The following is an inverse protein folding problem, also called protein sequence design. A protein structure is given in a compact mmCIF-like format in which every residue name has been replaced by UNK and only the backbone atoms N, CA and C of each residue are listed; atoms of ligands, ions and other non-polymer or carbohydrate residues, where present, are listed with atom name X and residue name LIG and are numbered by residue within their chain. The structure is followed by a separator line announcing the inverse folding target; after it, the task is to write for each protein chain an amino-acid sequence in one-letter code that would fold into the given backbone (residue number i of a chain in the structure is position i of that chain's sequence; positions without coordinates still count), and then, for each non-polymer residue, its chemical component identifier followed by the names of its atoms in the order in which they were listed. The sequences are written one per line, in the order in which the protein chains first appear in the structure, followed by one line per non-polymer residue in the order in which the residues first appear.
data_IF_561278771149
#
_entry.id   IF_561278771149
#
_cell.length_a   1.000
_cell.length_b   1.000
_cell.length_c   1.000
_cell.angle_alpha   90.00
_cell.angle_beta   90.00
_cell.angle_gamma   90.00
#
_symmetry.space_group_name_H-M   'P 1'
#
loop_
_entity.id
_entity.type
_entity.pdbx_description
1 polymer ?
#
# COMPACT_ATOMS: atom_id res chain seq x y z
N UNK A 1 10.01 19.75 5.00
CA UNK A 1 8.42 18.74 4.91
C UNK A 1 7.86 18.77 6.04
N UNK A 2 6.65 19.01 6.06
CA UNK A 2 5.93 19.07 6.98
C UNK A 2 5.93 17.48 7.63
N UNK A 3 5.85 17.10 9.17
CA UNK A 3 5.50 15.88 9.71
C UNK A 3 4.21 15.72 9.87
N UNK A 4 3.72 14.60 9.19
CA UNK A 4 2.30 14.41 9.40
C UNK A 4 1.94 14.40 10.89
N UNK A 5 0.53 14.30 11.12
CA UNK A 5 0.11 14.55 12.15
C UNK A 5 -1.20 13.34 12.61
N UNK A 6 -0.14 12.10 12.95
CA UNK A 6 -0.61 10.95 12.83
C UNK A 6 -2.27 10.91 14.81
N UNK A 7 -2.02 12.46 15.11
CA UNK A 7 -2.69 11.99 16.42
C UNK A 7 -4.33 12.83 15.68
N UNK A 8 -4.22 14.04 15.00
CA UNK A 8 -5.38 14.22 13.73
C UNK A 8 -6.18 13.38 13.24
N UNK A 9 -5.03 12.34 12.76
CA UNK A 9 -6.11 11.76 11.73
C UNK A 9 -6.12 10.84 12.61
N UNK A 10 -5.86 10.05 13.47
CA UNK A 10 -6.42 8.81 14.26
C UNK A 10 -7.49 8.84 15.16
N UNK A 11 -7.45 10.29 15.68
CA UNK A 11 -8.72 10.77 16.30
C UNK A 11 -10.32 11.24 15.58
N UNK A 12 -9.68 11.16 14.59
CA UNK A 12 -10.71 11.42 13.09
C UNK A 12 -11.49 10.03 12.80
N UNK A 13 -10.33 9.26 13.13
CA UNK A 13 -10.97 7.59 12.26
C UNK A 13 -11.25 6.47 13.77
N UNK A 14 -12.08 5.75 13.02
CA UNK A 14 -12.88 4.73 14.01
C UNK A 14 -11.81 3.56 14.36
N UNK A 15 -11.57 3.14 15.57
CA UNK A 15 -10.74 1.76 14.97
C UNK A 15 -11.14 0.21 14.73
N UNK A 16 -11.87 -0.03 14.10
CA UNK A 16 -12.46 -0.73 13.37
C UNK A 16 -11.22 -2.29 13.32
N UNK A 17 -10.04 -2.11 12.98
CA UNK A 17 -9.08 -2.87 12.90
C UNK A 17 -8.57 -3.83 14.09
N UNK A 18 -8.73 -3.08 15.43
CA UNK A 18 -8.43 -3.26 16.61
C UNK A 18 -9.49 -4.63 16.82
N UNK A 19 -10.80 -4.86 16.87
CA UNK A 19 -11.52 -5.23 16.94
C UNK A 19 -11.69 -6.18 16.31
N UNK A 20 -10.98 -6.28 14.90
CA UNK A 20 -11.35 -7.34 13.87
C UNK A 20 -9.71 -8.06 13.85
N UNK A 21 -8.66 -7.92 15.11
CA UNK A 21 -7.99 -8.16 15.65
C UNK A 21 -6.42 -7.73 13.64
N UNK A 22 -6.69 -6.92 12.99
CA UNK A 22 -5.98 -7.10 11.96
C UNK A 22 -4.57 -6.32 12.24
N UNK A 23 -3.66 -7.27 11.19
CA UNK A 23 -2.60 -6.34 10.59
C UNK A 23 -2.37 -6.44 9.62
N UNK A 24 -1.45 -6.15 9.17
CA UNK A 24 -1.14 -5.74 7.00
C UNK A 24 0.48 -6.45 6.36
N UNK A 25 0.27 -6.91 5.61
CA UNK A 25 1.19 -7.25 4.62
C UNK A 25 1.14 -6.17 3.74
N UNK A 26 2.54 -5.55 3.81
CA UNK A 26 2.82 -4.61 2.77
C UNK A 26 4.06 -4.97 1.82
N UNK A 27 3.15 -4.37 0.53
CA UNK A 27 3.91 -5.10 -0.57
C UNK A 27 4.21 -4.35 -1.53
N UNK A 28 5.13 -4.17 -2.33
CA UNK A 28 5.61 -2.78 -3.71
C UNK A 28 6.23 -4.21 -4.43
N UNK A 29 5.73 -3.74 -5.66
CA UNK A 29 6.16 -4.18 -6.92
C UNK A 29 6.06 -3.08 -8.11
N UNK A 30 7.34 -3.34 -9.19
CA UNK A 30 7.29 -2.97 -10.55
C UNK A 30 7.53 -3.75 -11.17
N UNK A 31 6.73 -2.63 -12.44
CA UNK A 31 6.49 -4.23 -13.35
C UNK A 31 6.71 -3.04 -15.05
N UNK A 32 6.91 -3.34 -15.77
CA UNK A 32 7.16 -2.69 -17.22
C UNK A 32 5.57 -2.59 -17.47
N UNK A 33 4.89 -1.79 -19.21
CA UNK A 33 4.05 -1.97 -19.29
C UNK A 33 3.54 -3.05 -19.87
N UNK A 34 4.24 -3.79 -20.01
CA UNK A 34 3.93 -5.51 -21.10
C UNK A 34 3.30 -6.42 -20.03
N UNK A 35 4.41 -6.34 -18.96
CA UNK A 35 4.11 -7.26 -17.41
C UNK A 35 2.50 -6.22 -16.73
N UNK A 36 2.36 -5.77 -17.09
CA UNK A 36 0.99 -5.10 -16.39
C UNK A 36 0.08 -4.78 -16.87
N UNK A 37 0.59 -4.98 -18.82
CA UNK A 37 -0.84 -5.74 -19.28
C UNK A 37 -1.15 -6.79 -19.22
N UNK A 38 -0.18 -7.86 -18.63
CA UNK A 38 -0.51 -9.48 -18.62
C UNK A 38 -1.15 -10.27 -17.64
N UNK A 39 -2.39 -9.91 -17.90
CA UNK A 39 -3.01 -10.59 -16.72
C UNK A 39 -2.86 -11.92 -16.41
N UNK A 40 -2.90 -12.52 -17.29
CA UNK A 40 -2.78 -14.16 -16.69
C UNK A 40 -1.37 -14.09 -15.77
N UNK A 41 -0.21 -13.34 -16.36
CA UNK A 41 0.93 -13.31 -15.20
C UNK A 41 0.06 -13.18 -14.25
N UNK A 42 0.00 -12.21 -14.10
CA UNK A 42 -0.36 -11.41 -12.48
C UNK A 42 -1.53 -11.71 -11.90
N UNK A 43 -2.38 -12.88 -12.31
CA UNK A 43 -3.27 -13.30 -11.51
C UNK A 43 -2.60 -14.72 -10.89
N UNK A 44 -1.56 -15.32 -11.61
CA UNK A 44 -0.90 -16.68 -11.34
C UNK A 44 -0.27 -16.46 -9.58
N UNK A 45 -0.88 -17.20 -9.07
CA UNK A 45 -0.46 -17.21 -7.24
C UNK A 45 1.00 -17.42 -7.23
N UNK A 46 1.30 -18.32 -8.19
CA UNK A 46 3.12 -18.36 -8.19
C UNK A 46 3.80 -17.50 -8.70
N UNK A 47 3.28 -16.09 -9.51
CA UNK A 47 4.45 -15.47 -10.36
C UNK A 47 4.37 -14.09 -9.00
N UNK A 48 5.39 -13.54 -8.84
CA UNK A 48 5.94 -12.15 -7.76
C UNK A 48 4.91 -11.14 -7.95
N UNK A 49 4.41 -11.39 -9.41
CA UNK A 49 3.94 -10.18 -10.18
C UNK A 49 2.67 -9.25 -9.23
N UNK A 50 2.30 -8.08 -9.07
CA UNK A 50 1.17 -7.34 -8.55
C UNK A 50 0.13 -7.95 -8.72
N UNK A 51 -1.03 -8.55 -7.99
CA UNK A 51 -2.43 -9.06 -8.69
C UNK A 51 -3.12 -8.06 -9.36
N UNK A 52 -4.23 -8.13 -10.10
CA UNK A 52 -5.20 -7.65 -10.55
C UNK A 52 -6.23 -7.78 -9.87
N UNK A 53 -6.51 -8.13 -8.97
CA UNK A 53 -7.26 -8.17 -7.91
C UNK A 53 -6.50 -8.46 -6.29
N UNK A 54 -6.27 -6.90 -5.15
CA UNK A 54 -5.53 -6.64 -5.06
C UNK A 54 -5.56 -7.89 -3.51
N UNK A 55 -6.77 -8.18 -2.96
CA UNK A 55 -6.54 -9.00 -2.21
C UNK A 55 -5.56 -10.62 -2.32
N UNK A 56 -5.54 -10.38 -3.25
CA UNK A 56 -4.94 -11.80 -4.43
C UNK A 56 -3.44 -12.07 -3.76
N UNK A 57 -2.97 -10.77 -3.27
CA UNK A 57 -1.67 -10.56 -2.59
C UNK A 57 -1.62 -11.73 -1.14
N UNK A 58 -2.61 -12.51 -0.60
CA UNK A 58 -2.24 -13.05 -0.11
C UNK A 58 -2.36 -14.31 -0.64
N UNK A 59 -2.53 -14.69 -1.78
CA UNK A 59 -2.29 -16.06 -2.34
C UNK A 59 -0.88 -15.76 -2.72
N UNK A 60 -0.35 -14.62 -2.74
CA UNK A 60 1.12 -15.28 -3.63
C UNK A 60 2.30 -15.24 -2.84
N UNK A 61 3.23 -16.00 -2.96
CA UNK A 61 4.33 -15.87 -1.74
C UNK A 61 4.58 -15.48 -1.10
N UNK A 62 5.04 -15.79 0.14
CA UNK A 62 5.48 -15.02 1.46
C UNK A 62 6.54 -14.30 1.09
N UNK A 63 7.68 -14.60 0.24
CA UNK A 63 8.98 -14.11 0.12
C UNK A 63 8.29 -12.54 -0.39
N UNK A 64 7.00 -12.38 -1.13
CA UNK A 64 6.59 -10.98 -1.49
C UNK A 64 6.05 -10.01 -0.68
N UNK A 65 6.13 -10.39 0.77
CA UNK A 65 5.77 -9.71 1.82
C UNK A 65 7.25 -8.54 2.00
N UNK A 66 6.69 -7.22 2.04
CA UNK A 66 8.36 -6.69 2.73
C UNK A 66 8.26 -6.26 3.24
N UNK A 67 6.98 -6.03 4.27
CA UNK A 67 6.88 -5.68 5.92
C UNK A 67 5.73 -6.12 6.20
N UNK A 68 5.59 -6.26 7.96
CA UNK A 68 4.28 -6.53 8.18
C UNK A 68 4.30 -5.37 9.33
N UNK A 69 3.21 -5.08 9.28
CA UNK A 69 2.76 -3.87 9.94
C UNK A 69 1.80 -4.02 10.99
N UNK A 70 1.95 -4.02 12.12
CA UNK A 70 1.18 -4.86 13.17
C UNK A 70 0.03 -3.38 13.74
N UNK A 71 0.24 -2.00 13.20
CA UNK A 71 -0.86 -1.04 13.61
C UNK A 71 -1.18 -0.23 12.33
N UNK A 72 -2.16 0.73 12.20
CA UNK A 72 -2.12 1.30 10.92
C UNK A 72 -1.06 2.08 10.89
N UNK A 73 -0.66 2.84 12.14
CA UNK A 73 0.42 4.21 12.52
C UNK A 73 1.87 3.80 11.62
N UNK A 74 2.04 2.19 11.88
CA UNK A 74 3.15 1.14 11.33
C UNK A 74 3.29 1.48 9.47
N UNK A 75 1.94 1.24 9.42
CA UNK A 75 1.31 0.82 7.98
C UNK A 75 1.73 2.09 7.06
N UNK A 76 1.51 3.33 7.59
CA UNK A 76 1.81 4.78 7.60
C UNK A 76 3.51 5.25 7.28
N UNK A 77 4.04 4.72 8.10
CA UNK A 77 5.77 4.91 8.45
C UNK A 77 6.03 3.71 7.36
N UNK A 78 5.54 2.73 6.42
CA UNK A 78 6.10 2.18 5.45
C UNK A 78 6.02 3.21 4.28
N UNK A 79 4.61 3.22 4.28
CA UNK A 79 4.13 3.93 2.60
C UNK A 79 5.08 5.16 2.80
N UNK A 80 4.94 5.85 3.73
CA UNK A 80 6.04 7.58 3.86
C UNK A 80 7.49 6.87 3.26
N UNK A 81 8.31 5.74 4.13
CA UNK A 81 9.51 5.56 3.18
C UNK A 81 9.12 4.76 1.98
N UNK A 82 7.97 4.61 1.34
CA UNK A 82 8.43 4.15 0.11
C UNK A 82 8.01 5.21 -1.16
N UNK A 83 7.06 6.10 -0.23
CA UNK A 83 6.57 7.11 -1.37
C UNK A 83 7.70 8.83 -1.62
N UNK A 84 8.57 8.76 -0.60
CA UNK A 84 9.74 9.95 -0.04
C UNK A 84 10.23 9.66 -1.59
N UNK A 85 11.30 9.27 -1.88
CA UNK A 85 11.79 9.12 -2.50
C UNK A 85 11.51 8.97 -4.33
N UNK A 86 10.28 8.37 -4.25
CA UNK A 86 9.95 8.34 -5.80
C UNK A 86 8.92 9.61 -6.03
N UNK A 87 8.67 10.35 -4.99
CA UNK A 87 7.49 11.57 -5.19
C UNK A 87 8.09 12.33 -6.12
N UNK A 88 9.13 12.83 -6.17
CA UNK A 88 9.33 13.40 -7.77
C UNK A 88 9.71 13.12 -8.99
N UNK A 89 9.67 11.22 -9.17
CA UNK A 89 9.31 10.91 -10.17
C UNK A 89 8.10 11.07 -11.11
N UNK A 90 7.10 10.98 -9.84
CA UNK A 90 5.32 11.12 -10.96
C UNK A 90 5.12 12.36 -11.33
N UNK A 91 5.87 13.63 -10.54
CA UNK A 91 5.78 14.73 -11.37
C UNK A 91 4.40 15.23 -10.77
N UNK A 92 3.76 16.07 -11.57
CA UNK A 92 2.18 17.18 -11.27
C UNK A 92 1.35 16.20 -10.47
N UNK A 93 1.18 14.74 -10.42
CA UNK A 93 0.07 13.89 -9.68
C UNK A 93 0.52 13.82 -8.53
N UNK A 94 1.69 13.62 -8.33
CA UNK A 94 2.26 13.85 -6.50
C UNK A 94 1.58 15.23 -5.86
N UNK A 95 1.82 16.16 -6.51
CA UNK A 95 1.49 17.40 -6.45
C UNK A 95 -0.36 18.08 -6.27
N UNK A 96 -0.84 16.39 -6.68
CA UNK A 96 -2.50 17.04 -6.93
C UNK A 96 -2.75 16.87 -5.52
N UNK A 97 -2.48 16.29 -4.89
CA UNK A 97 -2.79 15.72 -3.18
C UNK A 97 -1.88 16.28 -2.13
N UNK A 98 -1.82 16.78 -1.28
CA UNK A 98 -0.58 17.44 -0.21
C UNK A 98 -0.83 15.97 0.49
N UNK A 99 0.47 15.71 0.73
CA UNK A 99 0.82 14.49 1.14
C UNK A 99 0.04 13.93 2.50
N UNK A 100 0.00 15.37 3.15
CA UNK A 100 -0.95 15.01 4.77
C UNK A 100 -2.23 14.58 4.18
N UNK A 101 -3.11 15.11 3.27
CA UNK A 101 -4.20 14.26 2.76
C UNK A 101 -4.34 12.68 2.39
N UNK A 102 -3.29 12.55 1.83
CA UNK A 102 -2.99 11.30 1.20
C UNK A 102 -2.71 9.94 2.32
N UNK A 103 -1.45 10.67 3.10
CA UNK A 103 -1.85 10.12 4.32
C UNK A 103 -2.77 10.03 5.16
N UNK A 104 -3.40 10.99 5.76
CA UNK A 104 -4.68 11.03 6.29
C UNK A 104 -5.49 10.03 6.09
N UNK A 105 -6.01 9.91 4.27
CA UNK A 105 -6.73 9.09 3.79
C UNK A 105 -6.71 7.61 3.78
N UNK A 106 -5.10 6.95 3.80
CA UNK A 106 -4.75 5.80 3.87
C UNK A 106 -5.11 5.47 5.76
N UNK A 107 -4.20 6.28 6.73
CA UNK A 107 -4.71 5.99 7.71
C UNK A 107 -6.25 5.88 8.29
N UNK A 108 -6.72 6.80 7.94
CA UNK A 108 -8.64 6.56 7.98
C UNK A 108 -8.96 4.84 7.53
N UNK A 109 -8.23 4.78 6.44
CA UNK A 109 -8.47 3.67 5.66
C UNK A 109 -8.39 2.23 6.42
N UNK A 110 -7.09 2.54 6.80
CA UNK A 110 -6.00 1.01 7.54
C UNK A 110 -7.04 1.29 8.55
N UNK A 111 -7.31 1.96 9.70
CA UNK A 111 -8.14 2.13 10.98
C UNK A 111 -9.58 1.45 10.55
N UNK A 112 -10.10 1.80 9.50
CA UNK A 112 -11.46 1.18 9.24
C UNK A 112 -11.34 -0.04 9.07
N UNK A 113 -10.35 -0.60 8.84
CA UNK A 113 -10.09 -1.73 8.45
C UNK A 113 -9.95 -2.32 6.52
N UNK A 114 -9.65 -1.69 6.35
CA UNK A 114 -9.51 -1.28 4.60
C UNK A 114 -7.96 -1.96 4.44
N UNK A 115 -8.00 -2.08 3.49
CA UNK A 115 -7.04 -2.30 2.73
C UNK A 115 -6.44 -0.83 1.94
N UNK A 116 -5.28 -0.75 1.40
CA UNK A 116 -4.81 0.21 0.89
C UNK A 116 -3.58 -0.20 -0.38
N UNK A 117 -4.24 0.68 -1.50
CA UNK A 117 -3.63 -0.64 -2.72
C UNK A 117 -3.09 1.61 -3.30
N UNK A 118 -1.79 2.06 -4.03
CA UNK A 118 -0.96 2.80 -4.96
C UNK A 118 -0.53 2.22 -5.97
N UNK A 119 -0.98 2.99 -7.07
CA UNK A 119 -0.52 2.81 -8.24
C UNK A 119 -0.06 4.05 -8.80
N UNK A 120 1.18 3.90 -9.88
CA UNK A 120 2.13 5.05 -9.76
C UNK A 120 2.83 4.68 -11.27
N UNK A 121 2.89 5.41 -12.30
CA UNK A 121 3.90 5.29 -13.49
C UNK A 121 5.23 6.07 -13.07
N UNK A 122 6.11 5.67 -13.10
CA UNK A 122 7.41 6.16 -12.55
C UNK A 122 8.23 6.59 -14.03
N UNK A 123 8.36 7.79 -14.38
CA UNK A 123 9.20 8.26 -15.38
C UNK A 123 7.61 8.08 -16.67
N UNK A 124 6.53 7.59 -16.56
CA UNK A 124 5.78 7.06 -17.89
C UNK A 124 6.36 5.07 -18.18
N UNK A 125 7.34 4.34 -18.06
CA UNK A 125 7.84 3.45 -18.25
C UNK A 125 7.64 2.28 -17.68
N UNK A 126 7.71 2.91 -15.96
CA UNK A 126 7.62 1.84 -14.93
C UNK A 126 6.67 1.74 -14.11
N UNK A 127 5.38 0.77 -13.73
CA UNK A 127 4.41 1.26 -12.75
C UNK A 127 4.74 0.47 -11.42
N UNK A 128 4.47 1.35 -10.62
CA UNK A 128 4.62 1.57 -9.02
C UNK A 128 3.72 0.95 -8.55
N UNK A 129 3.47 -0.41 -7.88
CA UNK A 129 2.25 -1.00 -7.16
C UNK A 129 2.75 -0.99 -5.65
N UNK A 130 1.59 -0.35 -4.67
CA UNK A 130 2.43 -0.35 -3.18
C UNK A 130 1.05 -1.09 -2.61
N UNK A 131 0.93 -1.71 -1.48
CA UNK A 131 -0.21 -2.58 -1.44
C UNK A 131 -0.06 -2.64 0.16
N UNK A 132 -1.16 -2.85 1.16
CA UNK A 132 -1.28 -2.64 2.45
C UNK A 132 -2.54 -3.64 2.44
N UNK A 133 -2.05 -4.92 2.87
CA UNK A 133 -3.50 -6.17 2.94
C UNK A 133 -3.68 -6.53 4.28
N UNK A 134 -4.62 -5.96 4.48
CA UNK A 134 -5.03 -6.37 6.38
C UNK A 134 -5.98 -7.57 6.48
N UNK A 135 -5.43 -8.35 7.30
CA UNK A 135 -5.69 -9.78 7.40
C UNK A 135 -5.51 -10.06 9.03
N UNK A 136 -6.09 -10.70 9.91
CA UNK A 136 -6.42 -11.70 10.58
C UNK A 136 -5.55 -12.55 11.33
N UNK A 137 -5.21 -13.50 9.87
CA UNK A 137 -4.40 -14.60 10.06
C UNK A 137 -2.81 -14.75 10.25
N UNK A 138 -2.52 -15.87 10.80
CA UNK A 138 -1.24 -15.56 11.41
C UNK A 138 0.00 -15.61 9.79
N UNK A 139 1.14 -14.68 10.06
CA UNK A 139 1.98 -14.29 8.85
C UNK A 139 3.07 -16.02 8.94
N UNK A 140 2.84 -16.13 8.13
CA UNK A 140 3.94 -17.48 7.89
C UNK A 140 5.65 -17.25 7.76
#
# INVERSE_FOLDING_TARGET
MATFDHDYWRDASPAIWERRGLHWHCHSSRMDGETYGNEAARRDPAMDHAPKVIRDWLRKPTRTIRCVATTPEDGIAWLRAQWTPIRDHIGQEADAIPDQVRFGRALHDLRSGNDVCWGHWLGGTTHLHLALIGTPETCH
#
